data_IF_229645914027
#
_entry.id   IF_229645914027
#
_cell.length_a   1.000
_cell.length_b   1.000
_cell.length_c   1.000
_cell.angle_alpha   90.00
_cell.angle_beta   90.00
_cell.angle_gamma   90.00
#
_symmetry.space_group_name_H-M   'P 1'
#
loop_
_entity.id
_entity.type
_entity.pdbx_description
1 polymer ?
#
# COMPACT_ATOMS: atom_id res chain seq x y z
N UNK A 1 10.50 6.27 -9.88
CA UNK A 1 11.11 5.62 -8.91
C UNK A 1 11.03 3.92 -8.78
N UNK A 2 10.11 3.54 -9.63
CA UNK A 2 9.90 2.13 -9.87
C UNK A 2 11.22 1.63 -10.62
N UNK A 3 11.42 2.84 -11.78
CA UNK A 3 12.24 2.21 -12.90
C UNK A 3 13.53 2.03 -12.51
N UNK A 4 13.89 3.71 -11.80
CA UNK A 4 15.38 3.68 -10.98
C UNK A 4 15.45 2.29 -9.92
N UNK A 5 14.90 2.17 -9.79
CA UNK A 5 15.13 1.07 -8.81
C UNK A 5 15.36 -0.11 -9.03
N UNK A 6 14.09 -0.85 -10.28
CA UNK A 6 14.27 -2.32 -10.77
C UNK A 6 14.18 -2.02 -12.17
N UNK A 7 15.18 -1.27 -12.59
CA UNK A 7 15.23 -0.99 -14.17
C UNK A 7 13.73 -1.52 -15.07
N UNK A 8 14.40 -2.32 -15.88
CA UNK A 8 13.66 -3.14 -16.91
C UNK A 8 13.16 -3.86 -17.05
N UNK A 9 13.17 -4.54 -15.19
CA UNK A 9 12.77 -5.73 -15.02
C UNK A 9 11.55 -6.44 -14.91
N UNK A 10 10.63 -4.84 -14.47
CA UNK A 10 9.07 -5.29 -14.55
C UNK A 10 8.46 -4.41 -15.41
N UNK A 11 6.90 -5.21 -15.90
CA UNK A 11 6.66 -3.97 -16.74
C UNK A 11 6.02 -2.93 -15.89
N UNK A 12 6.04 -1.48 -16.54
CA UNK A 12 5.76 -0.67 -14.96
C UNK A 12 4.02 -0.42 -16.40
N UNK A 13 3.03 -0.05 -15.87
CA UNK A 13 1.88 0.43 -15.97
C UNK A 13 1.30 1.69 -15.10
N UNK A 14 1.06 3.05 -16.11
CA UNK A 14 0.74 4.18 -15.78
C UNK A 14 -0.91 4.07 -15.66
N UNK A 15 -1.68 4.72 -14.59
CA UNK A 15 -2.84 5.39 -14.69
C UNK A 15 -2.93 6.42 -15.74
N UNK A 16 -3.79 6.97 -16.12
CA UNK A 16 -3.83 7.95 -16.87
C UNK A 16 -4.18 9.23 -15.73
N UNK A 17 -5.23 9.09 -14.50
CA UNK A 17 -5.47 10.21 -13.00
C UNK A 17 -5.30 9.02 -12.33
N UNK A 18 -5.94 9.74 -11.40
CA UNK A 18 -6.08 8.88 -10.00
C UNK A 18 -7.36 8.50 -9.90
N UNK A 19 -8.00 7.38 -9.40
CA UNK A 19 -8.77 6.80 -9.16
C UNK A 19 -9.59 5.35 -8.24
N UNK A 20 -8.76 5.71 -7.23
CA UNK A 20 -8.50 4.63 -6.53
C UNK A 20 -7.97 3.47 -7.10
N UNK A 21 -8.08 1.81 -5.91
CA UNK A 21 -7.60 0.94 -6.60
C UNK A 21 -8.22 -0.25 -7.82
N UNK A 22 -9.41 0.17 -7.27
CA UNK A 22 -10.41 -1.06 -8.70
C UNK A 22 -9.98 -0.45 -9.93
N UNK A 23 -10.02 1.13 -10.26
CA UNK A 23 -9.46 1.04 -12.16
C UNK A 23 -8.08 0.43 -12.04
N UNK A 24 -7.33 1.14 -10.79
CA UNK A 24 -6.18 0.29 -11.16
C UNK A 24 -5.32 -0.66 -11.69
N UNK A 25 -6.17 -1.59 -10.69
CA UNK A 25 -6.50 -3.26 -10.89
C UNK A 25 -6.75 -3.46 -12.11
N UNK A 26 -8.12 -3.21 -12.43
CA UNK A 26 -8.89 -3.28 -14.00
C UNK A 26 -8.01 -2.87 -15.04
N UNK A 27 -6.84 -2.36 -15.16
CA UNK A 27 -6.21 -1.52 -16.13
C UNK A 27 -5.27 -2.60 -16.01
N UNK A 28 -4.74 -3.47 -15.10
CA UNK A 28 -3.29 -4.03 -14.99
C UNK A 28 -3.93 -5.40 -15.82
N UNK A 29 -5.36 -5.80 -15.01
CA UNK A 29 -5.82 -6.97 -15.66
C UNK A 29 -6.13 -6.58 -17.36
N UNK A 30 -6.45 -5.69 -17.79
CA UNK A 30 -6.75 -5.56 -19.34
C UNK A 30 -5.53 -5.64 -20.00
N UNK A 31 -4.40 -4.94 -19.21
CA UNK A 31 -2.84 -4.81 -19.99
C UNK A 31 -2.76 -6.47 -19.87
N UNK A 32 -2.40 -7.41 -18.98
CA UNK A 32 -2.29 -9.03 -18.95
C UNK A 32 -3.08 -9.62 -20.33
N UNK A 33 -4.63 -9.09 -19.86
CA UNK A 33 -5.47 -9.79 -20.94
C UNK A 33 -5.34 -9.03 -22.70
N UNK A 34 -5.12 -8.20 -22.53
CA UNK A 34 -5.41 -7.66 -24.37
C UNK A 34 -3.75 -6.91 -24.49
N UNK A 35 -3.04 -7.05 -24.15
CA UNK A 35 -1.88 -6.41 -24.23
C UNK A 35 -0.59 -8.07 -24.51
N UNK A 36 -0.85 -8.41 -23.16
CA UNK A 36 -0.08 -9.80 -23.22
C UNK A 36 -0.27 -10.96 -23.84
N UNK A 37 -1.91 -11.44 -23.78
CA UNK A 37 -2.50 -12.18 -24.13
C UNK A 37 -2.89 -13.42 -23.41
N UNK A 38 -2.39 -13.06 -22.12
CA UNK A 38 -2.22 -14.53 -21.02
C UNK A 38 -4.37 -14.84 -20.86
N UNK A 39 -3.97 -15.75 -20.48
CA UNK A 39 -5.16 -17.27 -20.35
C UNK A 39 -5.95 -16.13 -19.61
N UNK A 40 -7.19 -16.13 -19.71
CA UNK A 40 -8.62 -16.62 -18.49
C UNK A 40 -8.46 -17.28 -17.18
N UNK A 41 -7.62 -18.35 -17.68
CA UNK A 41 -7.37 -19.21 -16.52
C UNK A 41 -5.82 -19.06 -15.57
N UNK A 42 -5.28 -17.87 -15.96
CA UNK A 42 -4.24 -17.38 -15.45
C UNK A 42 -4.22 -16.76 -13.95
N UNK A 43 -3.65 -17.65 -12.85
CA UNK A 43 -3.58 -16.87 -11.60
C UNK A 43 -3.00 -15.62 -11.04
N UNK A 44 -3.43 -14.27 -10.79
CA UNK A 44 -3.53 -12.85 -10.78
C UNK A 44 -3.34 -13.28 -8.78
N UNK A 45 -2.43 -12.48 -8.96
CA UNK A 45 -2.05 -11.82 -7.25
C UNK A 45 -1.96 -10.39 -7.53
N UNK A 46 -2.50 -9.86 -6.57
CA UNK A 46 -2.53 -8.28 -6.54
C UNK A 46 -1.78 -8.27 -5.04
N UNK A 47 -1.04 -7.29 -4.56
CA UNK A 47 -0.53 -6.81 -3.38
C UNK A 47 0.28 -5.46 -2.91
N UNK A 48 0.13 -4.95 -2.42
CA UNK A 48 0.68 -3.54 -2.08
C UNK A 48 1.97 -3.91 -1.85
N UNK A 49 3.14 -2.95 -2.12
CA UNK A 49 4.61 -3.07 -1.42
C UNK A 49 5.06 -2.70 -1.06
N UNK A 50 4.14 -1.71 0.07
CA UNK A 50 4.60 -0.98 0.92
C UNK A 50 4.55 -1.47 2.41
N UNK A 51 3.89 -3.02 2.65
CA UNK A 51 3.90 -3.68 4.29
C UNK A 51 5.27 -3.69 4.58
N UNK A 52 5.52 -3.86 5.75
CA UNK A 52 6.33 -4.31 6.49
C UNK A 52 6.06 -5.74 6.93
N UNK A 53 6.95 -7.03 6.55
CA UNK A 53 6.66 -8.34 6.73
C UNK A 53 7.48 -9.29 6.93
N UNK A 54 7.37 -10.18 7.22
CA UNK A 54 8.61 -11.68 7.20
C UNK A 54 8.32 -12.46 5.50
N UNK A 55 9.18 -13.81 5.90
CA UNK A 55 9.52 -14.22 4.45
C UNK A 55 8.35 -15.19 4.79
N UNK A 56 7.21 -15.97 5.63
CA UNK A 56 6.33 -16.14 5.59
C UNK A 56 4.96 -15.96 4.48
N UNK A 57 4.86 -14.76 4.89
CA UNK A 57 4.20 -14.12 3.81
C UNK A 57 3.76 -14.41 2.64
N UNK A 58 4.95 -14.35 2.03
CA UNK A 58 5.54 -15.45 0.35
C UNK A 58 5.22 -16.67 0.64
N UNK A 59 4.99 -16.89 1.48
CA UNK A 59 4.28 -18.60 1.84
C UNK A 59 3.26 -18.35 1.48
N UNK A 60 2.23 -17.79 2.58
CA UNK A 60 0.96 -17.52 2.18
C UNK A 60 0.39 -17.24 0.64
N UNK A 61 0.84 -15.87 0.40
CA UNK A 61 1.15 -15.67 -1.44
C UNK A 61 0.94 -17.08 -1.80
N UNK A 62 1.51 -17.90 -1.95
CA UNK A 62 1.80 -19.13 -2.80
C UNK A 62 0.39 -20.09 -2.33
N UNK A 63 0.34 -20.20 -1.11
CA UNK A 63 -1.08 -21.06 -0.64
C UNK A 63 -2.20 -20.23 -1.71
N UNK A 64 -2.64 -19.20 -1.41
CA UNK A 64 -4.13 -18.37 -2.25
C UNK A 64 -3.65 -18.89 -3.55
N UNK A 65 -2.58 -18.69 -4.33
CA UNK A 65 -2.82 -18.99 -5.63
C UNK A 65 -3.15 -20.21 -5.82
N UNK A 66 -2.10 -21.74 -5.00
CA UNK A 66 -2.86 -23.32 -5.08
C UNK A 66 -4.00 -23.51 -4.94
N UNK A 67 -5.02 -22.36 -4.02
CA UNK A 67 -6.40 -22.01 -3.54
C UNK A 67 -7.20 -21.84 -4.96
N UNK A 68 -6.70 -20.63 -5.28
CA UNK A 68 -7.39 -20.44 -6.89
C UNK A 68 -7.54 -21.17 -8.02
N UNK A 69 -6.03 -21.86 -8.10
CA UNK A 69 -5.97 -23.24 -9.29
C UNK A 69 -6.65 -24.05 -8.90
N UNK A 70 -7.02 -24.72 -7.65
CA UNK A 70 -8.06 -25.87 -7.18
C UNK A 70 -9.51 -25.26 -6.99
N UNK A 71 -9.52 -23.93 -7.41
CA UNK A 71 -11.03 -23.39 -7.55
C UNK A 71 -11.77 -23.59 -6.25
N UNK A 72 -10.87 -23.16 -5.01
CA UNK A 72 -11.87 -23.20 -3.45
C UNK A 72 -12.86 -22.07 -3.46
N UNK A 73 -12.10 -20.36 -4.34
CA UNK A 73 -12.91 -19.55 -4.49
C UNK A 73 -12.95 -18.79 -5.58
N UNK A 74 -13.36 -18.14 -6.28
CA UNK A 74 -13.34 -17.39 -7.34
C UNK A 74 -12.39 -16.06 -6.76
N UNK A 75 -12.19 -15.60 -5.67
CA UNK A 75 -11.44 -14.60 -4.92
C UNK A 75 -11.22 -14.96 -3.66
N UNK A 76 -9.34 -15.22 -3.40
CA UNK A 76 -8.95 -15.51 -2.31
C UNK A 76 -8.06 -14.24 -1.75
N UNK A 77 -8.34 -14.15 -0.63
CA UNK A 77 -7.47 -12.62 0.39
C UNK A 77 -6.87 -13.40 1.13
N UNK A 78 -5.73 -12.32 1.56
CA UNK A 78 -4.94 -13.17 2.95
C UNK A 78 -5.74 -12.22 3.95
N UNK A 79 -5.76 -13.15 5.04
CA UNK A 79 -6.15 -12.95 6.47
C UNK A 79 -5.30 -12.70 7.52
N UNK A 80 -5.23 -10.86 7.97
CA UNK A 80 -3.79 -10.84 9.28
C UNK A 80 -4.85 -11.00 10.41
N UNK A 81 -3.94 -11.43 11.21
CA UNK A 81 -4.54 -11.58 12.69
C UNK A 81 -4.83 -10.10 12.90
N UNK A 82 -5.94 -9.75 13.74
CA UNK A 82 -5.74 -8.45 14.29
C UNK A 82 -5.09 -8.21 15.61
N UNK A 83 -4.35 -7.47 15.84
CA UNK A 83 -3.42 -7.21 17.57
C UNK A 83 -4.50 -6.29 18.05
N UNK A 84 -5.52 -5.15 17.33
CA UNK A 84 -5.82 -4.04 18.05
C UNK A 84 -7.61 -3.82 17.34
N UNK A 85 -8.48 -3.17 17.64
CA UNK A 85 -9.67 -2.70 17.16
C UNK A 85 -9.17 -1.35 16.04
N UNK A 86 -9.01 -2.05 14.78
CA UNK A 86 -8.88 -0.33 13.80
C UNK A 86 -9.44 -0.13 13.05
N UNK A 87 -9.86 1.27 13.11
CA UNK A 87 -11.08 1.84 11.95
C UNK A 87 -10.05 1.70 10.29
N UNK A 88 -8.91 1.51 10.35
CA UNK A 88 -8.43 1.62 9.00
C UNK A 88 -8.49 0.62 7.99
N UNK A 89 -8.40 -0.30 8.76
CA UNK A 89 -8.58 -2.03 7.91
C UNK A 89 -10.21 -2.53 7.75
N UNK A 90 -9.97 -3.21 6.68
CA UNK A 90 -11.24 -3.79 6.36
C UNK A 90 -11.29 -5.32 7.40
N UNK A 91 -12.17 -6.02 7.50
CA UNK A 91 -12.33 -7.03 8.54
C UNK A 91 -13.34 -8.32 7.80
N UNK A 92 -12.61 -9.33 7.71
CA UNK A 92 -12.75 -11.15 7.09
C UNK A 92 -13.38 -11.69 8.52
N UNK A 93 -14.67 -11.62 8.48
CA UNK A 93 -15.13 -12.82 9.12
C UNK A 93 -15.28 -14.34 8.46
N UNK A 94 -14.10 -15.03 9.02
CA UNK A 94 -14.23 -16.88 8.27
C UNK A 94 -15.70 -17.18 9.03
N UNK A 95 -15.94 -18.16 8.38
CA UNK A 95 -17.77 -19.39 8.86
C UNK A 95 -16.91 -20.28 9.95
N UNK A 96 -17.61 -20.24 10.94
CA UNK A 96 -17.02 -21.28 12.05
C UNK A 96 -16.15 -22.48 11.92
N UNK A 97 -17.27 -23.41 10.53
CA UNK A 97 -16.31 -24.68 10.39
C UNK A 97 -16.12 -24.72 8.69
N UNK A 98 -15.76 -23.68 8.47
CA UNK A 98 -15.15 -23.35 7.06
C UNK A 98 -14.27 -23.40 6.38
N UNK A 99 -13.65 -24.51 7.45
CA UNK A 99 -11.83 -24.69 6.36
C UNK A 99 -12.34 -25.73 5.17
N UNK A 100 -11.61 -25.04 4.40
CA UNK A 100 -11.71 -25.46 2.66
C UNK A 100 -10.19 -26.12 2.46
N UNK A 101 -10.34 -27.71 2.35
CA UNK A 101 -9.23 -28.37 2.33
C UNK A 101 -8.74 -28.85 0.10
N UNK A 102 -7.64 -28.87 0.23
CA UNK A 102 -7.48 -29.33 -1.32
C UNK A 102 -7.16 -30.99 -1.47
N UNK A 103 -7.58 -31.49 -2.47
CA UNK A 103 -7.52 -32.84 -1.92
C UNK A 103 -6.35 -33.30 -2.56
N UNK A 104 -4.99 -32.71 -2.94
CA UNK A 104 -4.21 -32.88 -3.56
C UNK A 104 -2.66 -33.09 -2.01
N UNK A 105 -3.18 -32.96 -1.09
CA UNK A 105 -1.64 -33.67 -0.34
C UNK A 105 -0.91 -32.07 0.32
N UNK A 106 -1.29 -31.44 0.35
CA UNK A 106 -0.66 -30.24 0.51
C UNK A 106 -2.10 -29.83 1.43
N UNK A 107 -1.69 -29.21 2.16
CA UNK A 107 -2.37 -28.62 3.76
C UNK A 107 -2.37 -27.17 3.67
N UNK A 108 -3.42 -27.09 2.95
CA UNK A 108 -3.78 -25.78 2.42
C UNK A 108 -5.16 -25.14 3.64
N UNK A 109 -4.61 -24.00 4.44
CA UNK A 109 -5.69 -23.88 5.26
C UNK A 109 -6.65 -22.28 4.84
N UNK A 110 -7.11 -22.73 3.68
CA UNK A 110 -8.10 -21.73 3.23
C UNK A 110 -9.66 -21.59 4.12
N UNK A 111 -10.06 -20.75 4.57
CA UNK A 111 -11.25 -20.32 5.38
C UNK A 111 -12.45 -19.82 4.12
N UNK A 112 -13.59 -20.14 3.97
CA UNK A 112 -14.88 -20.05 3.45
C UNK A 112 -15.18 -18.70 4.23
N UNK A 113 -15.77 -17.66 3.68
CA UNK A 113 -15.86 -15.87 3.89
C UNK A 113 -17.35 -16.12 4.31
N UNK A 114 -17.67 -15.77 5.99
CA UNK A 114 -19.17 -15.22 5.83
C UNK A 114 -19.61 -14.19 5.53
N UNK A 115 -18.92 -13.18 5.77
CA UNK A 115 -19.11 -11.66 5.65
C UNK A 115 -17.38 -10.58 6.08
N UNK A 116 -17.59 -9.56 5.08
CA UNK A 116 -16.85 -8.68 4.81
C UNK A 116 -17.05 -7.45 5.22
N UNK A 117 -16.21 -6.31 5.76
CA UNK A 117 -16.52 -5.05 6.71
C UNK A 117 -15.55 -4.83 6.23
N UNK A 118 -15.84 -3.28 5.53
CA UNK A 118 -14.09 -2.26 5.27
C UNK A 118 -14.57 -1.23 6.16
N UNK A 119 -13.63 -0.92 6.77
CA UNK A 119 -13.47 0.37 7.54
C UNK A 119 -14.51 0.40 8.42
N UNK A 120 -15.05 -0.17 10.01
CA UNK A 120 -15.61 -0.44 10.90
C UNK A 120 -15.69 0.68 11.42
N UNK A 121 -16.62 1.50 12.39
CA UNK A 121 -15.99 2.12 13.79
C UNK A 121 -15.29 1.05 14.78
N UNK A 122 -14.40 1.63 15.83
CA UNK A 122 -14.15 0.91 16.73
C UNK A 122 -14.75 -0.16 17.57
N UNK A 123 -15.98 0.33 17.97
CA UNK A 123 -16.98 -0.34 18.92
C UNK A 123 -17.34 -1.84 17.60
N UNK A 124 -17.32 -1.39 16.34
CA UNK A 124 -18.10 -2.82 15.62
C UNK A 124 -16.70 -3.56 15.55
N UNK A 125 -15.47 -3.09 15.26
CA UNK A 125 -14.21 -3.75 15.19
C UNK A 125 -14.10 -4.16 16.25
N UNK A 126 -13.99 -4.35 17.53
CA UNK A 126 -14.06 -4.65 18.75
C UNK A 126 -14.84 -6.16 19.04
N UNK A 127 -16.32 -6.18 18.27
CA UNK A 127 -17.38 -7.36 17.93
C UNK A 127 -16.78 -8.29 16.75
N UNK A 128 -16.03 -7.67 15.86
CA UNK A 128 -15.43 -8.21 14.69
C UNK A 128 -14.25 -9.27 15.01
N UNK A 129 -13.18 -8.88 15.95
CA UNK A 129 -12.22 -9.46 16.93
C UNK A 129 -12.88 -10.75 17.12
N UNK A 130 -14.01 -10.72 18.34
CA UNK A 130 -14.40 -11.53 18.95
C UNK A 130 -14.85 -12.82 18.33
N UNK A 131 -15.52 -12.39 17.05
CA UNK A 131 -15.92 -13.48 16.18
C UNK A 131 -14.73 -13.67 14.88
N UNK A 132 -13.12 -13.64 15.88
CA UNK A 132 -12.51 -14.19 14.97
C UNK A 132 -11.61 -13.62 13.85
N UNK A 133 -12.31 -12.41 13.36
CA UNK A 133 -12.33 -12.21 12.42
C UNK A 133 -10.90 -11.91 11.84
N UNK A 134 -10.76 -11.35 10.61
CA UNK A 134 -9.08 -10.93 10.46
C UNK A 134 -9.35 -9.67 9.62
N UNK A 135 -7.95 -9.16 9.60
CA UNK A 135 -8.01 -8.03 8.96
C UNK A 135 -7.62 -8.75 7.36
N UNK A 136 -8.46 -7.37 6.32
CA UNK A 136 -8.06 -7.79 4.83
C UNK A 136 -6.17 -7.27 4.93
N UNK A 137 -5.50 -8.01 4.28
CA UNK A 137 -4.00 -7.67 3.91
C UNK A 137 -3.82 -6.89 2.75
N UNK A 138 -5.00 -6.40 1.95
CA UNK A 138 -4.77 -5.65 0.73
C UNK A 138 -4.11 -6.63 -0.19
N UNK A 139 -4.08 -7.90 -0.05
CA UNK A 139 -3.66 -9.01 -1.10
C UNK A 139 -4.88 -9.76 -1.48
N UNK A 140 -5.15 -9.91 -2.70
CA UNK A 140 -6.11 -10.51 -3.77
C UNK A 140 -6.06 -11.75 -4.48
N UNK A 141 -6.02 -13.00 -4.59
CA UNK A 141 -5.65 -13.94 -5.90
C UNK A 141 -6.95 -14.32 -6.51
N UNK A 142 -6.85 -14.46 -7.91
CA UNK A 142 -8.05 -14.83 -8.21
C UNK A 142 -7.44 -14.87 -10.30
N UNK A 143 -8.77 -15.65 -10.84
CA UNK A 143 -8.28 -15.77 -12.10
C UNK A 143 -8.15 -14.85 -12.87
N UNK A 144 -7.17 -14.65 -13.83
CA UNK A 144 -7.52 -13.29 -15.00
C UNK A 144 -8.61 -12.94 -15.27
N UNK A 145 -9.59 -14.07 -16.08
CA UNK A 145 -11.36 -13.71 -16.53
C UNK A 145 -12.35 -13.56 -15.62
N UNK A 146 -12.03 -14.08 -14.24
CA UNK A 146 -12.75 -13.09 -12.95
C UNK A 146 -12.89 -11.80 -13.29
N UNK A 147 -11.41 -11.17 -13.24
CA UNK A 147 -11.34 -9.55 -13.21
C UNK A 147 -12.08 -9.02 -14.55
N UNK A 148 -11.55 -9.80 -15.40
CA UNK A 148 -11.66 -9.57 -16.88
C UNK A 148 -13.32 -9.20 -17.37
N UNK A 149 -14.39 -10.34 -16.40
CA UNK A 149 -15.51 -10.40 -16.56
C UNK A 149 -16.26 -9.08 -15.62
N UNK A 150 -15.47 -8.20 -14.65
CA UNK A 150 -15.84 -7.37 -13.87
C UNK A 150 -15.73 -6.00 -14.96
N UNK A 151 -14.66 -5.91 -15.17
CA UNK A 151 -14.15 -4.78 -16.70
C UNK A 151 -14.72 -4.56 -17.48
N UNK A 152 -15.47 -5.96 -18.12
CA UNK A 152 -16.49 -5.69 -19.31
C UNK A 152 -17.96 -4.97 -18.86
N UNK A 153 -17.98 -5.28 -17.96
CA UNK A 153 -19.25 -4.73 -17.02
C UNK A 153 -19.35 -3.00 -17.19
N UNK A 154 -17.99 -1.94 -16.93
CA UNK A 154 -17.39 -0.74 -17.50
C UNK A 154 -17.39 -0.21 -18.67
N UNK A 155 -16.40 -1.24 -19.25
CA UNK A 155 -15.08 -0.84 -20.58
C UNK A 155 -15.21 -2.37 -21.62
N UNK A 156 -16.21 -2.43 -22.36
CA UNK A 156 -16.11 -3.57 -23.02
C UNK A 156 -14.73 -3.04 -24.35
N UNK A 157 -13.43 -3.64 -24.14
CA UNK A 157 -12.61 -2.79 -25.00
C UNK A 157 -12.28 -4.39 -26.06
N UNK A 158 -11.41 -4.21 -26.47
CA UNK A 158 -10.68 -4.91 -27.76
C UNK A 158 -9.41 -4.99 -27.44
N UNK A 159 -8.64 -3.82 -27.30
CA UNK A 159 -7.50 -3.24 -26.99
C UNK A 159 -7.09 -2.76 -25.68
N UNK A 160 -6.16 -2.82 -25.21
CA UNK A 160 -5.57 -2.02 -23.98
C UNK A 160 -5.52 -0.74 -24.03
N UNK A 161 -5.62 -0.10 -25.24
CA UNK A 161 -5.27 1.00 -25.43
C UNK A 161 -6.52 1.81 -25.45
N UNK A 162 -7.36 1.00 -26.09
CA UNK A 162 -9.07 1.32 -25.75
C UNK A 162 -9.29 1.39 -24.33
N UNK A 163 -8.81 0.47 -23.52
CA UNK A 163 -9.18 0.27 -22.24
C UNK A 163 -8.98 1.79 -21.49
N UNK A 164 -7.20 1.81 -21.53
CA UNK A 164 -6.76 3.43 -21.13
C UNK A 164 -7.41 4.71 -21.50
N UNK A 165 -7.56 4.58 -22.37
CA UNK A 165 -7.96 5.72 -23.24
C UNK A 165 -9.56 6.03 -22.28
N UNK A 166 -10.02 5.15 -22.53
CA UNK A 166 -11.54 5.32 -21.78
C UNK A 166 -11.32 5.09 -19.56
N UNK A 167 -10.14 4.52 -19.51
CA UNK A 167 -10.08 4.87 -18.19
C UNK A 167 -11.29 5.77 -17.12
N UNK A 168 -11.54 7.19 -17.17
CA UNK A 168 -12.35 7.77 -16.42
C UNK A 168 -13.57 6.85 -16.64
N UNK A 169 -13.81 6.12 -17.52
CA UNK A 169 -15.32 5.58 -17.03
C UNK A 169 -15.16 4.68 -16.27
N UNK A 170 -14.44 3.89 -15.61
CA UNK A 170 -14.39 3.31 -14.43
C UNK A 170 -14.23 4.39 -13.11
N UNK A 171 -15.26 3.87 -12.10
CA UNK A 171 -15.80 4.72 -10.99
C UNK A 171 -14.63 4.53 -10.07
N UNK A 172 -14.43 5.86 -9.34
CA UNK A 172 -13.34 6.44 -8.62
C UNK A 172 -13.79 5.54 -7.05
N UNK A 173 -13.22 4.32 -7.06
CA UNK A 173 -13.48 3.63 -5.90
C UNK A 173 -12.47 2.29 -5.26
N UNK A 174 -12.21 1.63 -4.51
CA UNK A 174 -11.34 0.94 -4.12
C UNK A 174 -11.85 -0.12 -4.59
N UNK A 175 -10.48 -1.59 -4.50
CA UNK A 175 -11.31 -2.63 -4.83
C UNK A 175 -12.05 -3.65 -3.99
N UNK A 176 -11.71 -2.77 -2.84
CA UNK A 176 -12.32 -4.01 -1.62
C UNK A 176 -14.10 -3.51 -1.40
N UNK A 177 -14.56 -2.21 -1.84
CA UNK A 177 -16.19 -2.11 -1.80
C UNK A 177 -16.58 -2.44 -3.41
N UNK A 178 -15.68 -2.22 -4.32
CA UNK A 178 -16.29 -2.81 -5.77
C UNK A 178 -16.12 -4.09 -5.71
N UNK A 179 -15.38 -4.80 -5.73
CA UNK A 179 -15.46 -5.98 -5.80
C UNK A 179 -15.04 -7.31 -4.84
N UNK A 180 -14.28 -6.86 -3.84
CA UNK A 180 -14.36 -7.69 -2.46
C UNK A 180 -15.46 -7.98 -1.78
N UNK A 181 -16.44 -6.48 -1.31
CA UNK A 181 -17.54 -6.62 -0.55
C UNK A 181 -18.58 -7.61 -1.25
N UNK A 182 -18.33 -7.62 -3.08
CA UNK A 182 -19.69 -7.88 -3.48
C UNK A 182 -19.51 -9.53 -3.91
N UNK A 183 -18.22 -9.96 -3.73
CA UNK A 183 -18.34 -11.33 -4.28
C UNK A 183 -18.62 -12.47 -3.71
N UNK A 184 -19.72 -13.71 -4.17
CA UNK A 184 -20.20 -14.25 -3.42
C UNK A 184 -19.16 -15.78 -3.43
N UNK A 185 -18.09 -15.54 -3.86
CA UNK A 185 -17.30 -17.05 -3.64
C UNK A 185 -15.93 -16.27 -3.20
N UNK A 186 -15.95 -16.32 -2.05
CA UNK A 186 -14.59 -15.59 -1.28
C UNK A 186 -14.18 -16.67 -0.49
N UNK A 187 -12.57 -16.89 -0.30
CA UNK A 187 -12.15 -17.60 0.71
C UNK A 187 -10.70 -16.69 1.24
N UNK A 188 -10.30 -16.83 2.84
CA UNK A 188 -9.64 -16.25 2.91
C UNK A 188 -8.32 -16.85 3.34
N UNK A 189 -7.19 -16.83 3.26
CA UNK A 189 -6.01 -17.57 3.91
C UNK A 189 -5.26 -16.70 4.81
N UNK A 190 -5.12 -17.23 6.25
CA UNK A 190 -5.03 -16.61 7.56
C UNK A 190 -3.19 -16.50 7.46
N UNK A 191 -2.96 -15.08 7.46
CA UNK A 191 -1.29 -14.82 7.92
C UNK A 191 -1.05 -14.76 9.32
N UNK A 192 -0.38 -15.43 9.88
CA UNK A 192 -0.13 -15.17 11.62
C UNK A 192 1.07 -14.58 11.91
N UNK A 193 2.10 -14.33 11.04
CA UNK A 193 3.50 -13.27 10.94
C UNK A 193 3.98 -11.92 11.21
N UNK A 194 4.44 -11.46 11.17
CA UNK A 194 4.65 -10.26 11.43
C UNK A 194 4.15 -9.06 10.22
N UNK A 195 3.05 -8.50 10.29
CA UNK A 195 2.61 -7.58 9.20
C UNK A 195 2.27 -6.12 9.96
N UNK A 196 3.10 -5.26 9.56
CA UNK A 196 2.78 -3.46 9.55
C UNK A 196 2.33 -2.74 8.31
N UNK A 197 1.49 -2.18 8.52
CA UNK A 197 1.39 -1.08 7.20
C UNK A 197 2.17 0.66 7.83
N UNK A 198 3.12 0.72 7.60
CA UNK A 198 4.29 1.41 7.54
C UNK A 198 3.42 3.06 7.20
N UNK A 199 2.57 3.20 6.86
CA UNK A 199 1.71 4.64 6.50
C UNK A 199 1.86 5.72 7.40
N UNK A 200 2.25 5.46 8.59
CA UNK A 200 2.16 6.55 9.54
C UNK A 200 3.36 6.95 9.90
N UNK A 201 4.08 7.70 10.55
CA UNK A 201 5.35 7.80 11.35
C UNK A 201 5.28 6.99 12.27
N UNK A 202 4.00 6.99 13.49
CA UNK A 202 3.91 5.79 14.77
C UNK A 202 4.60 4.87 14.27
N UNK A 203 4.02 3.68 13.13
CA UNK A 203 4.04 2.64 12.75
C UNK A 203 5.84 2.41 12.10
N UNK A 204 6.01 3.39 11.43
CA UNK A 204 7.43 3.62 11.16
C UNK A 204 8.41 3.36 12.22
N UNK A 205 8.25 4.52 13.18
CA UNK A 205 9.14 4.35 14.20
C UNK A 205 9.02 3.21 15.30
N UNK A 206 8.39 2.59 15.51
CA UNK A 206 8.00 1.28 16.20
C UNK A 206 8.96 0.35 15.46
N UNK A 207 9.66 -0.08 14.16
CA UNK A 207 10.27 -1.02 13.55
C UNK A 207 11.62 -0.32 13.35
N UNK A 208 12.20 0.99 13.64
CA UNK A 208 13.10 1.33 13.61
C UNK A 208 14.04 0.98 15.03
N UNK A 209 15.14 0.65 14.51
CA UNK A 209 15.99 -0.50 15.18
C UNK A 209 16.74 0.84 16.27
N UNK A 210 16.89 2.07 15.72
CA UNK A 210 17.90 3.26 16.72
C UNK A 210 16.77 4.40 16.42
N UNK A 211 16.50 5.28 17.49
CA UNK A 211 15.44 6.30 17.60
C UNK A 211 16.61 7.57 16.93
N UNK A 212 17.67 7.47 16.28
CA UNK A 212 17.83 8.28 15.53
C UNK A 212 18.40 7.50 14.07
N UNK A 213 18.08 8.69 12.92
CA UNK A 213 18.28 8.33 11.68
C UNK A 213 19.41 9.23 11.09
N UNK A 214 20.48 8.98 10.53
CA UNK A 214 21.20 10.53 10.14
C UNK A 214 21.78 11.32 10.61
N UNK A 215 22.10 12.42 10.47
CA UNK A 215 23.04 13.53 11.53
C UNK A 215 21.92 14.18 12.35
N UNK A 216 21.90 13.25 13.36
CA UNK A 216 20.92 13.40 14.98
C UNK A 216 21.13 13.11 16.27
N UNK A 217 21.24 14.31 17.36
CA UNK A 217 21.85 13.70 18.42
C UNK A 217 20.92 13.91 19.49
N UNK A 218 20.21 13.01 20.17
CA UNK A 218 19.12 12.92 21.01
C UNK A 218 20.23 12.85 22.39
N UNK A 219 19.02 14.22 23.19
CA UNK A 219 19.79 14.31 24.49
C UNK A 219 18.69 12.90 25.55
N UNK A 220 19.46 13.11 26.72
CA UNK A 220 19.32 12.23 27.85
C UNK A 220 17.79 11.69 28.74
N UNK A 221 17.29 12.88 28.52
CA UNK A 221 15.83 13.84 28.08
C UNK A 221 14.75 13.19 27.34
N UNK A 222 14.80 12.59 26.54
CA UNK A 222 13.78 11.97 25.69
C UNK A 222 13.33 10.93 25.85
N UNK A 223 12.04 10.25 26.18
CA UNK A 223 11.28 9.29 25.88
C UNK A 223 10.57 8.78 25.01
N UNK A 224 10.65 7.96 23.86
CA UNK A 224 9.99 7.34 23.04
C UNK A 224 9.99 8.76 21.80
N UNK A 225 11.39 9.06 21.69
CA UNK A 225 11.00 10.04 20.57
C UNK A 225 12.37 9.15 19.28
N UNK A 226 11.73 9.71 18.00
CA UNK A 226 12.48 9.20 17.13
C UNK A 226 12.88 10.86 16.23
N UNK A 227 14.06 10.35 15.90
CA UNK A 227 14.72 11.59 14.82
C UNK A 227 14.91 10.73 13.52
N UNK A 228 14.80 11.73 12.49
CA UNK A 228 14.93 11.01 11.07
C UNK A 228 14.97 11.93 10.19
N UNK A 229 16.74 12.49 9.90
CA UNK A 229 17.54 13.36 9.41
C UNK A 229 18.01 13.50 7.69
N UNK A 230 17.37 13.66 6.96
CA UNK A 230 18.10 13.58 6.03
C UNK A 230 18.83 14.99 5.31
N UNK A 231 18.96 15.68 5.87
CA UNK A 231 19.70 16.87 5.76
C UNK A 231 21.19 16.67 6.31
N UNK A 232 22.31 17.64 5.77
CA UNK A 232 23.23 17.53 6.02
C UNK A 232 23.51 18.21 7.82
N UNK A 233 22.49 19.81 8.03
CA UNK A 233 22.45 19.82 9.07
C UNK A 233 22.23 19.02 10.48
N UNK A 234 22.89 19.36 11.16
CA UNK A 234 22.65 18.26 12.34
C UNK A 234 21.00 18.86 13.08
N UNK A 235 20.85 17.62 13.84
CA UNK A 235 19.34 17.51 14.88
C UNK A 235 19.83 17.55 16.22
N UNK A 236 19.56 18.48 17.52
CA UNK A 236 19.82 18.18 18.32
C UNK A 236 18.41 18.19 19.20
N UNK A 237 17.91 17.02 19.61
CA UNK A 237 16.82 17.41 20.60
C UNK A 237 16.98 16.88 21.94
N UNK A 238 16.04 17.39 22.83
CA UNK A 238 16.14 17.06 24.01
C UNK A 238 14.75 16.96 24.72
N UNK A 239 14.17 16.37 26.07
CA UNK A 239 13.21 16.85 27.08
C UNK A 239 11.86 16.41 26.01
N UNK A 240 11.80 15.93 25.02
CA UNK A 240 11.10 15.44 24.31
C UNK A 240 10.73 13.78 24.82
N UNK A 241 8.95 14.27 24.46
CA UNK A 241 8.42 12.77 24.85
C UNK A 241 7.27 12.11 23.66
N UNK A 242 7.03 10.57 23.25
CA UNK A 242 6.18 10.65 22.72
C UNK A 242 6.14 11.59 21.21
N UNK A 243 7.80 11.73 20.51
CA UNK A 243 7.40 12.77 19.62
C UNK A 243 8.45 12.17 18.01
N UNK A 244 7.78 12.42 16.64
CA UNK A 244 8.74 11.97 15.55
C UNK A 244 9.05 13.28 15.16
N UNK A 245 10.35 13.40 14.93
CA UNK A 245 11.40 14.86 14.34
C UNK A 245 11.63 14.18 12.61
N UNK A 246 11.20 14.44 11.48
CA UNK A 246 11.41 14.15 10.29
C UNK A 246 11.46 15.32 9.71
N UNK A 247 13.15 14.99 9.07
CA UNK A 247 13.84 16.35 8.27
C UNK A 247 14.35 15.75 6.72
N UNK A 248 13.62 16.73 5.63
CA UNK A 248 14.29 16.64 4.62
C UNK A 248 14.47 18.02 3.65
N UNK A 249 14.81 17.56 2.41
CA UNK A 249 14.99 18.95 1.76
C UNK A 249 13.52 19.61 1.82
N UNK A 250 12.61 19.14 1.17
CA UNK A 250 10.76 19.50 0.76
C UNK A 250 10.51 19.68 2.53
N UNK A 251 10.91 19.95 3.73
CA UNK A 251 10.02 20.58 4.63
C UNK A 251 11.14 19.47 6.39
N UNK A 252 10.30 20.14 7.25
CA UNK A 252 10.35 19.64 8.54
C UNK A 252 9.29 19.39 9.45
N UNK A 253 9.27 17.71 9.67
CA UNK A 253 7.90 17.83 10.58
C UNK A 253 8.39 17.44 12.29
N UNK A 254 7.57 17.70 12.84
CA UNK A 254 7.73 17.83 14.56
C UNK A 254 6.30 17.42 14.73
N UNK A 255 6.18 16.19 15.19
CA UNK A 255 4.85 15.82 15.89
C UNK A 255 4.63 14.72 16.88
N UNK A 256 3.34 15.25 17.66
CA UNK A 256 3.17 13.76 18.27
C UNK A 256 3.12 12.26 17.67
N UNK A 257 3.55 11.20 18.22
CA UNK A 257 3.48 9.93 17.17
C UNK A 257 1.98 9.63 16.90
N UNK A 258 1.19 10.01 18.00
CA UNK A 258 -0.26 10.08 18.25
C UNK A 258 -1.22 10.75 17.17
N UNK A 259 -0.40 11.76 16.89
CA UNK A 259 -0.71 12.52 15.54
C UNK A 259 -0.61 12.54 14.35
N UNK A 260 0.54 11.91 13.90
CA UNK A 260 1.20 11.57 13.16
C UNK A 260 -0.09 10.92 11.53
N UNK A 261 -1.22 10.39 12.15
CA UNK A 261 -2.40 9.82 10.74
C UNK A 261 -2.57 10.96 10.31
N UNK A 262 -3.05 12.33 10.96
CA UNK A 262 -3.98 13.07 10.30
C UNK A 262 -2.84 13.97 9.22
N UNK A 263 -1.54 13.92 9.75
CA UNK A 263 -0.81 14.96 8.76
C UNK A 263 -0.92 15.01 7.78
N UNK A 264 -1.40 13.62 6.59
CA UNK A 264 -1.96 13.93 5.01
C UNK A 264 -2.39 14.97 4.34
N UNK A 265 -3.76 15.15 5.79
CA UNK A 265 -4.64 16.40 5.57
C UNK A 265 -4.11 18.39 5.75
N UNK A 266 -3.16 17.76 6.91
CA UNK A 266 -2.54 19.18 7.09
C UNK A 266 -1.60 19.50 6.36
N UNK A 267 -0.93 18.82 5.17
CA UNK A 267 0.25 18.96 4.30
C UNK A 267 -0.03 19.05 2.92
N UNK A 268 -1.39 18.65 2.83
CA UNK A 268 -2.18 18.67 1.73
C UNK A 268 -1.85 20.17 0.59
N UNK A 269 -2.24 21.13 1.63
CA UNK A 269 -2.18 22.75 0.97
C UNK A 269 -1.16 23.11 1.46
N UNK A 270 -0.14 22.19 1.76
CA UNK A 270 1.40 22.87 1.26
C UNK A 270 2.24 22.54 0.07
N UNK A 271 1.84 23.58 -0.56
CA UNK A 271 2.52 23.30 -1.99
C UNK A 271 3.82 23.80 -2.25
N UNK A 272 5.24 23.79 -1.73
CA UNK A 272 6.42 24.26 -1.95
C UNK A 272 7.07 23.75 -3.09
N UNK A 273 7.65 24.22 -3.40
CA UNK A 273 8.59 23.92 -4.41
C UNK A 273 9.22 22.73 -4.06
N UNK A 274 9.26 21.33 -4.98
CA UNK A 274 10.40 20.19 -4.84
C UNK A 274 11.77 21.00 -4.36
N UNK A 275 12.32 20.56 -3.41
CA UNK A 275 13.64 21.12 -3.21
C UNK A 275 14.78 19.97 -3.75
N UNK A 276 14.41 18.43 -3.75
CA UNK A 276 14.95 17.21 -4.01
C UNK A 276 14.12 16.82 -5.35
N UNK A 277 14.26 15.72 -5.81
CA UNK A 277 13.85 15.02 -7.06
C UNK A 277 14.48 14.12 -7.59
N UNK A 278 13.99 13.27 -7.92
CA UNK A 278 14.95 11.76 -8.74
C UNK A 278 13.88 11.94 -10.06
N UNK A 279 14.55 12.27 -10.99
CA UNK A 279 14.18 11.56 -12.35
C UNK A 279 14.92 10.71 -13.46
N UNK A 280 14.46 10.70 -14.54
CA UNK A 280 14.85 9.48 -14.83
C UNK A 280 16.33 9.92 -16.04
N UNK A 281 17.01 11.13 -16.01
CA UNK A 281 17.97 11.60 -16.03
C UNK A 281 19.11 11.63 -14.98
N UNK A 282 18.64 11.52 -13.83
CA UNK A 282 19.34 11.65 -12.53
C UNK A 282 18.53 12.57 -11.45
N UNK A 283 19.62 12.87 -10.88
CA UNK A 283 18.68 13.68 -9.55
C UNK A 283 18.86 15.31 -9.67
N UNK A 284 17.72 15.72 -9.02
CA UNK A 284 17.92 17.75 -8.62
C UNK A 284 18.57 18.23 -7.38
N UNK A 285 18.99 18.74 -6.36
CA UNK A 285 18.58 19.55 -5.38
C UNK A 285 19.09 20.92 -5.62
N UNK A 286 18.26 21.50 -4.74
CA UNK A 286 17.83 23.10 -4.92
C UNK A 286 18.73 23.15 -3.58
N UNK A 287 19.48 24.18 -3.97
CA UNK A 287 20.32 24.91 -2.86
C UNK A 287 19.71 26.54 -2.37
N UNK A 288 19.35 26.97 -3.48
CA UNK A 288 18.90 28.41 -3.11
C UNK A 288 17.67 28.49 -3.95
N UNK A 289 16.79 29.24 -3.65
CA UNK A 289 15.42 29.73 -3.96
C UNK A 289 15.04 30.84 -3.62
N UNK A 290 15.65 31.71 -3.52
CA UNK A 290 15.34 33.55 -3.07
C UNK A 290 14.53 33.74 -4.34
N UNK A 291 13.40 35.18 -3.58
CA UNK A 291 12.45 35.64 -4.45
C UNK A 291 13.05 37.17 -3.63
N UNK A 292 13.42 38.71 -4.70
CA UNK A 292 14.02 39.28 -3.77
C UNK A 292 12.74 40.42 -3.58
N UNK A 293 13.02 41.63 -3.20
CA UNK A 293 12.01 42.25 -3.04
C UNK A 293 11.61 43.03 -3.64
N UNK A 294 12.47 43.50 -5.13
CA UNK A 294 11.95 43.86 -6.41
C UNK A 294 11.31 43.61 -7.39
N UNK A 295 10.96 41.52 -7.04
CA UNK A 295 10.24 40.55 -7.73
C UNK A 295 11.04 39.60 -8.52
N UNK A 296 12.61 40.08 -8.21
CA UNK A 296 13.52 38.92 -9.29
C UNK A 296 13.70 37.94 -8.29
N UNK A 297 13.92 36.44 -8.90
CA UNK A 297 14.24 35.53 -8.29
C UNK A 297 15.17 34.52 -8.51
N UNK A 298 16.17 34.00 -7.62
CA UNK A 298 17.20 33.14 -7.81
C UNK A 298 17.05 32.15 -7.49
N UNK A 299 17.31 31.27 -8.20
CA UNK A 299 17.26 29.64 -8.21
C UNK A 299 18.62 28.97 -8.62
N UNK A 300 18.97 28.15 -7.72
CA UNK A 300 20.21 27.28 -7.66
C UNK A 300 20.35 25.80 -7.08
N UNK A 301 20.64 25.16 -8.65
CA UNK A 301 20.72 23.69 -8.21
C UNK A 301 21.81 23.02 -8.82
N UNK A 302 21.43 21.85 -7.73
CA UNK A 302 22.98 21.20 -8.27
C UNK A 302 21.92 20.03 -9.18
N UNK A 303 22.71 19.67 -10.36
CA UNK A 303 22.26 18.14 -11.09
C UNK A 303 23.35 17.12 -10.73
N UNK A 304 22.40 15.91 -10.77
CA UNK A 304 23.71 14.27 -10.95
C UNK A 304 22.96 14.24 -11.90
N UNK A 305 23.58 13.42 -12.99
CA UNK A 305 23.40 12.56 -13.87
C UNK A 305 23.65 11.47 -13.84
N UNK A 306 22.56 10.31 -14.07
CA UNK A 306 22.90 9.03 -13.96
C UNK A 306 24.27 9.00 -15.13
N UNK A 307 24.60 7.62 -15.35
CA UNK A 307 26.34 7.04 -16.18
C UNK A 307 25.27 6.97 -17.78
#
# INVERSE_FOLDING_TARGET
>A
IITNQLGDTVSVITEPERRDTFPAIALAASYLKLAKGCSDDEVVVIMPCDPYTEAGYFDTIRQMVASVEANVAALVLMGITPTYPSEKYGYVVPNENGELRIENGEEITALSVHRFTEKPTTAVAEELIKQHALWNGGVFAFRLGYMMAIVRKYINADTFEDTRSRYSEFPKISFDYEVAEKAQSVAVVPFTGQWKDLGSWNTLTEELRKPTVGNAVMGTHCKNTHVINELHNPIYVDGLEDVVVAACPDGILVCKKNCSEGIKNAVENLTPRPMYEERRWGTYRVLDDTIYEDGNHSLTKTLTLNP
#
